data_IF_627324019511
#
_entry.id   IF_627324019511
#
_cell.length_a   1.000
_cell.length_b   1.000
_cell.length_c   1.000
_cell.angle_alpha   90.00
_cell.angle_beta   90.00
_cell.angle_gamma   90.00
#
_symmetry.space_group_name_H-M   'P 1'
#
loop_
_entity.id
_entity.type
_entity.pdbx_description
1 polymer ?
#
# COMPACT_ATOMS: atom_id res chain seq x y z
N UNK A 1 -13.13 -16.15 -2.77
CA UNK A 1 -12.15 -15.87 -4.17
C UNK A 1 -10.83 -16.29 -4.23
N UNK A 2 -9.50 -15.36 -4.03
CA UNK A 2 -8.69 -16.13 -4.31
C UNK A 2 -8.14 -17.10 -2.95
N UNK A 3 -8.73 -16.62 -1.80
CA UNK A 3 -8.59 -17.67 -0.80
C UNK A 3 -9.81 -18.78 -0.85
N UNK A 4 -10.88 -18.77 -1.29
CA UNK A 4 -11.79 -19.62 -1.08
C UNK A 4 -12.33 -19.34 -0.34
N UNK A 5 -12.69 -18.45 0.31
CA UNK A 5 -13.35 -17.93 1.67
C UNK A 5 -14.86 -16.71 1.35
N UNK A 6 -14.61 -16.90 0.03
CA UNK A 6 -16.27 -15.81 -0.06
C UNK A 6 -15.89 -15.87 -1.79
N UNK A 7 -17.63 -16.43 -2.18
CA UNK A 7 -18.31 -16.91 -3.53
C UNK A 7 -17.88 -14.98 -4.15
N UNK A 8 -18.05 -15.42 -5.48
CA UNK A 8 -18.28 -14.49 -6.93
C UNK A 8 -19.62 -13.16 -6.30
N UNK A 9 -21.01 -13.75 -5.83
CA UNK A 9 -21.85 -12.91 -5.54
C UNK A 9 -21.97 -12.31 -4.55
N UNK A 10 -21.40 -13.18 -3.43
CA UNK A 10 -20.88 -11.97 -1.88
C UNK A 10 -19.99 -10.98 -2.36
N UNK A 11 -18.85 -11.33 -3.03
CA UNK A 11 -17.73 -10.19 -3.49
C UNK A 11 -18.28 -9.27 -4.21
N UNK A 12 -19.72 -9.53 -5.14
CA UNK A 12 -20.28 -8.64 -5.78
C UNK A 12 -21.02 -7.82 -5.43
N UNK A 13 -22.29 -8.51 -4.82
CA UNK A 13 -22.92 -7.67 -3.73
C UNK A 13 -22.40 -6.60 -2.17
N UNK A 14 -21.07 -7.26 -1.51
CA UNK A 14 -19.92 -6.51 -0.92
C UNK A 14 -19.48 -4.86 -1.46
N UNK A 15 -19.19 -4.92 -3.12
CA UNK A 15 -18.64 -4.60 -3.64
C UNK A 15 -19.79 -2.93 -3.57
N UNK A 16 -20.97 -3.75 -4.20
CA UNK A 16 -22.29 -2.52 -4.35
C UNK A 16 -22.62 -2.08 -3.01
N UNK A 17 -22.61 -2.91 -1.51
CA UNK A 17 -23.32 -2.22 -0.62
C UNK A 17 -22.17 -0.94 -0.34
N UNK A 18 -20.61 -1.05 -0.26
CA UNK A 18 -19.39 -0.47 0.20
C UNK A 18 -19.79 0.90 -1.12
N UNK A 19 -19.41 0.98 -1.82
CA UNK A 19 -19.20 1.78 -2.87
C UNK A 19 -20.02 2.72 -3.92
N UNK A 20 -21.96 1.90 -3.52
CA UNK A 20 -22.91 2.10 -4.40
C UNK A 20 -23.09 1.79 -5.71
N UNK A 21 -22.30 1.16 -6.07
CA UNK A 21 -22.45 0.71 -7.89
C UNK A 21 -22.84 -0.08 -8.01
N UNK A 22 -23.76 0.12 -9.19
CA UNK A 22 -25.00 -0.81 -9.73
C UNK A 22 -24.12 -1.84 -9.66
N UNK A 23 -25.10 -3.17 -9.78
CA UNK A 23 -24.76 -4.74 -10.31
C UNK A 23 -23.50 -4.91 -11.51
N UNK A 24 -23.95 -4.32 -12.35
CA UNK A 24 -23.52 -4.51 -13.26
C UNK A 24 -21.63 -4.13 -14.24
N UNK A 25 -21.74 -3.09 -12.86
CA UNK A 25 -20.03 -2.14 -12.78
C UNK A 25 -19.41 -2.99 -11.64
N UNK A 26 -20.23 -3.75 -10.77
CA UNK A 26 -19.64 -4.24 -9.48
C UNK A 26 -19.28 -5.61 -9.93
N UNK A 27 -20.13 -6.16 -10.83
CA UNK A 27 -19.50 -7.85 -11.75
C UNK A 27 -18.32 -7.67 -12.65
N UNK A 28 -18.25 -6.46 -12.96
CA UNK A 28 -17.16 -6.29 -14.19
C UNK A 28 -15.81 -5.90 -13.34
N UNK A 29 -15.58 -5.17 -11.71
CA UNK A 29 -14.54 -4.98 -10.95
C UNK A 29 -14.34 -6.45 -10.45
N UNK A 30 -15.56 -6.91 -9.90
CA UNK A 30 -15.07 -8.34 -9.17
C UNK A 30 -14.24 -9.62 -10.19
N UNK A 31 -14.95 -9.38 -11.45
CA UNK A 31 -13.90 -10.23 -12.28
C UNK A 31 -12.73 -10.11 -12.87
N UNK A 32 -12.33 -8.33 -12.71
CA UNK A 32 -10.63 -8.18 -12.87
C UNK A 32 -10.54 -8.52 -11.78
N UNK A 33 -10.81 -8.68 -10.80
CA UNK A 33 -10.11 -9.18 -9.58
C UNK A 33 -9.79 -10.69 -9.07
N UNK A 34 -10.61 -11.50 -10.05
CA UNK A 34 -10.13 -12.35 -9.85
C UNK A 34 -9.48 -12.51 -11.03
N UNK A 35 -9.47 -12.31 -12.30
CA UNK A 35 -8.29 -12.40 -13.30
C UNK A 35 -7.00 -11.48 -12.84
N UNK A 36 -6.75 -10.47 -12.41
CA UNK A 36 -5.70 -10.05 -12.16
C UNK A 36 -5.51 -10.14 -10.38
N UNK A 37 -5.27 -11.25 -10.13
CA UNK A 37 -5.18 -11.06 -8.41
C UNK A 37 -3.61 -10.46 -7.73
N UNK A 38 -3.93 -10.20 -6.68
CA UNK A 38 -2.87 -9.17 -6.34
C UNK A 38 -2.38 -7.75 -6.39
N UNK A 39 -2.82 -7.46 -8.16
CA UNK A 39 -2.82 -6.49 -9.12
C UNK A 39 -3.80 -5.05 -7.94
N UNK A 40 -5.11 -5.13 -7.73
CA UNK A 40 -5.93 -4.08 -6.94
C UNK A 40 -5.01 -3.85 -5.44
N UNK A 41 -4.51 -5.14 -4.78
CA UNK A 41 -4.37 -4.87 -3.60
C UNK A 41 -3.08 -4.39 -3.42
N UNK A 42 -2.12 -4.15 -4.38
CA UNK A 42 -0.58 -3.25 -4.85
C UNK A 42 -0.98 -1.98 -4.52
N UNK A 43 -2.26 -1.59 -4.71
CA UNK A 43 -2.62 -0.06 -4.56
C UNK A 43 -2.28 0.58 -2.93
N UNK A 44 -3.30 -0.71 -2.42
CA UNK A 44 -3.58 -0.36 -0.72
C UNK A 44 -2.06 -0.86 -0.19
N UNK A 45 -1.82 -2.11 -0.34
CA UNK A 45 -0.70 -2.13 0.39
C UNK A 45 0.96 -0.82 -0.14
N UNK A 46 0.87 -0.42 -0.98
CA UNK A 46 1.58 0.62 -1.93
C UNK A 46 1.49 1.51 -0.89
N UNK A 47 0.56 2.03 -0.73
CA UNK A 47 -0.27 3.58 -0.10
C UNK A 47 0.36 3.17 1.25
N UNK A 48 -0.07 1.76 1.96
CA UNK A 48 -0.09 1.61 3.32
C UNK A 48 1.18 1.51 3.61
N UNK A 49 2.61 0.96 3.10
CA UNK A 49 3.86 1.08 3.10
C UNK A 49 4.60 1.96 3.22
N UNK A 50 3.85 3.36 2.08
CA UNK A 50 4.51 4.59 2.15
C UNK A 50 3.89 5.26 3.94
N UNK A 51 3.38 4.95 3.66
CA UNK A 51 2.27 5.95 5.40
C UNK A 51 3.12 5.55 6.58
N UNK A 52 2.88 4.11 6.42
CA UNK A 52 3.98 3.62 7.51
C UNK A 52 5.47 4.23 7.80
N UNK A 53 5.98 4.19 6.71
CA UNK A 53 7.56 4.69 6.86
C UNK A 53 7.34 5.81 7.24
N UNK A 54 6.72 6.69 6.83
CA UNK A 54 6.60 7.83 6.57
C UNK A 54 6.30 8.42 8.37
N UNK A 55 5.17 7.31 8.93
CA UNK A 55 5.03 7.56 10.68
C UNK A 55 6.28 6.97 11.23
N UNK A 56 6.91 6.14 10.87
CA UNK A 56 8.07 5.26 11.69
C UNK A 56 9.33 6.30 11.92
N UNK A 57 9.19 7.47 10.50
CA UNK A 57 10.28 8.35 10.50
C UNK A 57 10.31 9.76 10.97
N UNK A 58 8.62 9.91 11.78
CA UNK A 58 8.28 11.06 12.24
C UNK A 58 8.31 10.40 13.64
N UNK A 59 8.25 9.36 14.13
CA UNK A 59 8.09 8.71 15.40
C UNK A 59 9.90 8.81 15.70
N UNK A 60 10.51 8.28 15.23
CA UNK A 60 12.17 8.50 15.67
C UNK A 60 12.77 9.83 15.39
N UNK A 61 12.23 10.73 14.43
CA UNK A 61 13.11 11.50 14.52
C UNK A 61 12.41 12.95 15.32
N UNK A 62 10.98 12.55 16.01
CA UNK A 62 9.80 13.85 16.49
C UNK A 62 10.38 15.13 14.94
N UNK A 63 10.88 16.19 15.99
CA UNK A 63 11.08 17.61 15.30
C UNK A 63 11.80 17.74 13.93
N UNK A 64 13.07 16.67 14.19
CA UNK A 64 13.87 16.52 12.79
C UNK A 64 13.17 16.09 11.81
N UNK A 65 12.02 15.22 12.00
CA UNK A 65 11.81 15.05 10.74
C UNK A 65 11.28 16.43 9.86
N UNK A 66 12.07 15.70 8.26
CA UNK A 66 11.66 16.90 6.94
C UNK A 66 11.01 15.94 5.98
N UNK A 67 9.59 16.63 5.96
CA UNK A 67 8.37 16.12 4.94
C UNK A 67 9.14 16.18 3.41
N UNK A 68 10.08 17.59 3.48
CA UNK A 68 10.02 17.98 1.62
C UNK A 68 11.51 16.81 1.26
N UNK A 69 12.33 16.42 2.20
CA UNK A 69 13.37 15.56 2.02
C UNK A 69 12.80 13.93 2.21
N UNK A 70 11.73 13.66 3.09
CA UNK A 70 10.99 12.56 2.51
C UNK A 70 10.49 12.34 1.15
N UNK A 71 10.12 13.21 0.42
CA UNK A 71 9.14 12.98 -0.84
C UNK A 71 10.35 12.96 -1.94
N UNK A 72 11.15 13.78 -1.49
CA UNK A 72 12.76 14.03 -2.38
C UNK A 72 13.31 12.86 -2.68
N UNK A 73 13.93 12.35 -1.66
CA UNK A 73 14.23 11.02 -1.56
C UNK A 73 13.32 9.83 -2.19
N UNK A 74 11.77 9.43 -1.58
CA UNK A 74 10.58 8.91 -2.20
C UNK A 74 11.02 8.51 -3.46
N UNK A 75 10.80 10.22 -4.39
CA UNK A 75 10.65 10.39 -5.83
C UNK A 75 11.90 10.31 -6.14
N UNK A 76 12.91 10.03 -6.03
CA UNK A 76 14.65 10.08 -6.80
C UNK A 76 15.13 8.53 -6.64
N UNK A 77 14.24 8.18 -5.58
CA UNK A 77 14.77 6.41 -5.56
C UNK A 77 14.15 5.62 -7.14
N UNK A 78 12.91 6.31 -7.52
CA UNK A 78 12.84 5.66 -8.67
C UNK A 78 12.03 4.12 -8.09
N UNK A 79 11.55 2.92 -9.64
CA UNK A 79 10.50 2.18 -8.83
C UNK A 79 11.23 0.74 -8.52
N UNK A 80 11.45 1.05 -7.12
CA UNK A 80 12.12 0.14 -6.55
C UNK A 80 11.15 -0.75 -5.59
N UNK A 81 11.56 -2.13 -5.31
CA UNK A 81 10.03 -2.35 -4.17
C UNK A 81 10.59 -1.95 -3.05
N UNK A 82 9.48 -1.94 -2.41
CA UNK A 82 9.20 -0.84 -0.93
C UNK A 82 10.19 -1.58 -0.06
N UNK A 83 10.63 -2.49 0.20
CA UNK A 83 11.39 -3.27 1.17
C UNK A 83 13.15 -2.27 1.29
N UNK A 84 13.41 -2.36 -0.36
CA UNK A 84 14.41 -1.23 -0.32
C UNK A 84 14.28 0.14 -0.40
N UNK A 85 13.10 0.59 -1.00
CA UNK A 85 12.94 1.99 -0.56
C UNK A 85 12.74 2.39 1.05
N UNK A 86 12.08 1.51 1.68
CA UNK A 86 12.43 1.67 3.21
C UNK A 86 13.80 2.05 3.77
N UNK A 87 14.48 0.35 3.41
CA UNK A 87 15.92 1.06 4.11
C UNK A 87 16.73 1.79 3.38
N UNK A 88 16.77 2.20 2.05
CA UNK A 88 17.39 3.41 1.66
C UNK A 88 16.72 4.82 2.47
N UNK A 89 15.35 4.68 2.07
CA UNK A 89 15.19 6.50 3.05
C UNK A 89 15.91 6.18 4.84
N UNK A 90 15.47 5.13 5.18
CA UNK A 90 16.01 5.36 6.78
C UNK A 90 17.52 5.64 7.17
N UNK A 91 18.09 4.79 6.05
CA UNK A 91 19.98 5.17 5.98
C UNK A 91 19.92 6.89 5.67
N UNK A 92 19.47 7.52 4.74
CA UNK A 92 19.53 8.58 3.83
C UNK A 92 19.10 9.56 5.05
N UNK A 93 18.53 9.26 6.42
CA UNK A 93 17.39 9.89 7.40
C UNK A 93 18.77 9.71 8.48
N UNK A 94 19.97 8.63 8.74
CA UNK A 94 20.54 8.17 9.59
C UNK A 94 19.93 7.69 10.63
N UNK A 95 18.95 6.63 10.62
CA UNK A 95 18.07 6.22 11.06
C UNK A 95 18.38 4.69 11.12
N UNK A 96 18.73 3.82 12.23
CA UNK A 96 19.04 2.52 12.50
C UNK A 96 17.70 1.64 12.12
N UNK A 97 17.95 0.53 11.34
CA UNK A 97 17.18 -0.83 11.24
C UNK A 97 16.64 -1.20 12.44
N UNK A 98 16.57 -0.89 13.79
CA UNK A 98 16.05 -1.59 14.57
C UNK A 98 14.26 -1.67 14.51
N UNK A 99 14.33 -2.47 13.92
CA UNK A 99 12.78 -2.87 14.16
C UNK A 99 11.76 -3.90 12.87
N UNK A 100 11.11 -4.95 12.72
CA UNK A 100 10.91 -5.81 12.13
C UNK A 100 10.75 -5.52 10.88
N UNK A 101 10.92 -6.03 9.41
CA UNK A 101 10.98 -6.00 8.46
C UNK A 101 9.52 -6.45 7.52
N UNK A 102 8.84 -6.23 8.32
CA UNK A 102 7.17 -6.86 8.12
C UNK A 102 6.32 -5.77 9.08
#
# INVERSE_FOLDING_TARGET
>A
MARGEITFDEAVNYLMEQTGMDRQVATIEVNEYVEKQTYFLSYYLGKHMILKLKKDLKERLGGGFDEKRFHDILLYSGNLPMKYVRRMVMENFKVCLGGSLL
#
